data_IF_631676662469
#
_entry.id   IF_631676662469
#
_cell.length_a   1.000
_cell.length_b   1.000
_cell.length_c   1.000
_cell.angle_alpha   90.00
_cell.angle_beta   90.00
_cell.angle_gamma   90.00
#
_symmetry.space_group_name_H-M   'P 1'
#
loop_
_entity.id
_entity.type
_entity.pdbx_description
1 polymer ?
#
# COMPACT_ATOMS: atom_id res chain seq x y z
N UNK A 1 33.61 1.45 30.64
CA UNK A 1 32.46 2.21 30.91
C UNK A 1 31.06 1.56 29.96
N UNK A 2 30.71 0.90 30.71
CA UNK A 2 29.41 -0.05 29.84
C UNK A 2 28.33 0.76 29.26
N UNK A 3 28.14 0.83 27.92
CA UNK A 3 27.44 1.37 27.01
C UNK A 3 25.93 0.80 27.41
N UNK A 4 25.27 0.97 28.44
CA UNK A 4 23.99 0.39 28.82
C UNK A 4 23.12 0.64 27.79
N UNK A 5 22.77 -0.23 26.92
CA UNK A 5 21.65 -0.75 25.76
C UNK A 5 20.33 0.06 26.15
N UNK A 6 19.77 1.09 25.92
CA UNK A 6 18.69 1.42 25.71
C UNK A 6 17.32 0.55 25.37
N UNK A 7 17.03 -0.51 26.15
CA UNK A 7 15.95 -0.86 25.67
C UNK A 7 14.46 -0.33 25.18
N UNK A 8 14.55 -0.15 23.82
CA UNK A 8 13.83 0.23 22.80
C UNK A 8 12.29 -0.83 23.03
N UNK A 9 11.25 -0.13 23.20
CA UNK A 9 10.16 -0.91 23.23
C UNK A 9 9.81 -1.28 21.90
N UNK A 10 8.58 -2.35 21.27
CA UNK A 10 8.50 -2.13 19.91
C UNK A 10 7.83 -1.60 19.56
N UNK A 11 6.68 -0.31 20.28
CA UNK A 11 5.85 0.74 19.55
C UNK A 11 7.11 1.79 19.15
N UNK A 12 8.06 1.81 20.42
CA UNK A 12 9.18 2.84 19.67
C UNK A 12 9.61 2.85 18.42
N UNK A 13 9.79 1.19 18.45
CA UNK A 13 10.53 0.29 17.15
C UNK A 13 10.01 0.71 15.81
N UNK A 14 8.14 0.48 15.71
CA UNK A 14 7.58 0.66 14.90
C UNK A 14 7.29 2.29 14.18
N UNK A 15 7.24 3.57 15.92
CA UNK A 15 7.33 4.93 15.41
C UNK A 15 8.58 5.53 14.56
N UNK A 16 9.44 4.45 15.16
CA UNK A 16 11.00 5.10 14.26
C UNK A 16 10.83 4.92 12.60
N UNK A 17 10.17 4.09 12.08
CA UNK A 17 10.53 3.52 10.69
C UNK A 17 8.84 3.66 10.02
N UNK A 18 7.99 4.50 10.84
CA UNK A 18 6.79 4.95 10.21
C UNK A 18 6.79 6.07 9.48
N UNK A 19 6.17 6.61 8.93
CA UNK A 19 5.72 7.87 8.35
C UNK A 19 4.48 8.09 7.86
N UNK A 20 3.61 8.80 8.39
CA UNK A 20 2.53 9.07 8.22
C UNK A 20 1.93 10.12 6.49
N UNK A 21 1.32 9.45 5.72
CA UNK A 21 1.30 9.84 4.56
C UNK A 21 0.01 11.05 5.00
N UNK A 22 -0.25 12.50 4.97
CA UNK A 22 -0.99 13.27 5.55
C UNK A 22 -2.38 13.28 4.67
N UNK A 23 -2.72 13.00 3.18
CA UNK A 23 -3.97 12.66 2.58
C UNK A 23 -4.41 11.49 2.98
N UNK A 24 -3.88 10.41 2.92
CA UNK A 24 -4.33 8.48 3.36
C UNK A 24 -4.41 8.29 4.59
N UNK A 25 -3.87 9.21 5.61
CA UNK A 25 -3.72 8.56 6.86
C UNK A 25 -2.90 7.33 7.09
N UNK A 26 -2.58 6.75 5.84
CA UNK A 26 -1.67 6.18 5.93
C UNK A 26 -0.80 5.32 6.71
N UNK A 27 0.19 4.80 7.79
CA UNK A 27 0.96 4.40 8.38
C UNK A 27 2.02 3.79 7.52
N UNK A 28 3.09 4.27 6.98
CA UNK A 28 4.00 3.98 5.73
C UNK A 28 4.99 3.16 6.49
N UNK A 29 5.25 1.90 6.61
CA UNK A 29 6.49 1.29 7.02
C UNK A 29 7.70 1.61 6.18
N UNK A 30 8.70 2.13 6.69
CA UNK A 30 9.94 2.63 5.80
C UNK A 30 11.34 1.49 6.38
N UNK A 31 11.18 0.43 6.97
CA UNK A 31 11.90 -0.63 7.04
C UNK A 31 11.70 -1.62 5.79
N UNK A 32 12.36 -3.04 6.07
CA UNK A 32 12.37 -4.28 4.62
C UNK A 32 11.05 -4.40 4.92
N UNK A 33 10.79 -5.72 3.81
CA UNK A 33 9.65 -5.90 3.38
C UNK A 33 9.78 -7.20 2.82
N UNK A 34 8.85 -7.98 2.87
CA UNK A 34 9.11 -9.11 2.16
C UNK A 34 8.93 -9.32 0.10
N UNK A 35 9.12 -10.44 -0.23
CA UNK A 35 9.17 -10.44 -1.65
C UNK A 35 7.66 -9.96 -2.04
N UNK A 36 6.62 -10.18 -1.21
CA UNK A 36 5.36 -9.85 -1.65
C UNK A 36 5.14 -8.33 -1.26
N UNK A 37 5.82 -7.48 -0.23
CA UNK A 37 5.85 -6.04 -0.33
C UNK A 37 5.09 -5.69 0.63
N UNK A 38 4.75 -6.70 1.75
CA UNK A 38 4.55 -6.83 3.16
C UNK A 38 5.75 -6.52 4.14
N UNK A 39 5.51 -5.66 5.37
CA UNK A 39 6.43 -4.91 5.88
C UNK A 39 6.86 -6.27 7.04
N UNK A 40 8.28 -6.36 7.25
CA UNK A 40 8.43 -7.17 8.05
C UNK A 40 9.38 -6.47 9.15
N UNK A 41 9.49 -7.16 10.45
CA UNK A 41 10.59 -6.69 11.37
C UNK A 41 11.34 -8.01 11.84
N UNK A 42 12.41 -8.11 12.15
CA UNK A 42 12.86 -8.83 13.19
C UNK A 42 12.97 -8.78 14.65
N UNK A 43 12.23 -9.64 15.23
CA UNK A 43 12.40 -9.82 16.83
C UNK A 43 12.57 -11.21 16.93
N UNK A 44 13.56 -11.67 17.71
CA UNK A 44 14.22 -12.67 18.35
C UNK A 44 14.58 -13.46 17.40
N UNK A 45 15.12 -12.97 16.36
CA UNK A 45 15.38 -13.98 15.50
C UNK A 45 14.59 -14.38 14.58
N UNK A 46 12.96 -13.74 14.88
CA UNK A 46 12.00 -14.43 14.06
C UNK A 46 11.44 -12.92 13.15
N UNK A 47 11.30 -12.86 11.85
CA UNK A 47 10.99 -12.27 11.54
C UNK A 47 9.11 -12.44 11.27
N UNK A 48 8.80 -11.03 11.78
CA UNK A 48 7.21 -10.41 11.96
C UNK A 48 6.61 -9.64 10.94
N UNK A 49 5.52 -10.30 10.62
CA UNK A 49 4.43 -9.26 9.74
C UNK A 49 3.84 -8.05 10.79
N UNK A 50 5.02 -6.37 10.17
CA UNK A 50 4.63 -5.43 11.17
C UNK A 50 3.24 -5.14 10.72
N UNK A 51 2.26 -5.27 10.17
CA UNK A 51 1.04 -4.71 10.00
C UNK A 51 -0.18 -5.74 11.04
N UNK A 52 0.57 -7.21 11.39
CA UNK A 52 0.05 -7.75 12.12
C UNK A 52 0.23 -7.69 13.50
N UNK A 53 1.36 -7.39 13.83
CA UNK A 53 2.28 -7.24 15.16
C UNK A 53 1.56 -5.50 15.39
N UNK A 54 1.35 -4.70 14.63
CA UNK A 54 1.03 -3.55 14.84
C UNK A 54 -0.35 -3.78 15.29
N UNK A 55 -1.52 -4.35 14.81
CA UNK A 55 -2.94 -4.61 15.00
C UNK A 55 -3.13 -5.60 16.37
N UNK A 56 -1.92 -6.53 16.27
CA UNK A 56 -1.92 -7.33 18.34
C UNK A 56 -1.69 -6.33 18.87
N UNK A 57 -0.83 -5.12 19.09
CA UNK A 57 -0.74 -4.51 20.10
C UNK A 57 -1.86 -3.18 20.36
N UNK A 58 -2.53 -2.91 19.25
CA UNK A 58 -3.97 -2.33 19.58
C UNK A 58 -5.09 -3.10 19.49
N UNK A 59 -5.18 -4.20 19.04
CA UNK A 59 -6.72 -4.49 19.35
C UNK A 59 -6.69 -6.49 19.83
N UNK A 60 -5.52 -6.61 19.99
CA UNK A 60 -5.40 -8.46 20.68
C UNK A 60 -5.17 -9.29 19.63
N UNK A 61 -5.36 -10.18 19.85
CA UNK A 61 -4.86 -11.28 19.42
C UNK A 61 -5.63 -11.26 17.79
N UNK A 62 -5.34 -12.01 16.59
CA UNK A 62 -6.06 -12.13 15.73
C UNK A 62 -6.39 -13.75 16.00
N UNK A 63 -7.77 -13.71 15.73
CA UNK A 63 -8.12 -15.49 15.75
C UNK A 63 -7.75 -16.21 14.95
N UNK A 64 -8.04 -17.40 15.18
CA UNK A 64 -7.23 -18.74 14.20
C UNK A 64 -8.06 -18.99 13.23
N UNK A 65 -7.37 -19.03 12.07
CA UNK A 65 -8.25 -18.93 10.71
C UNK A 65 -8.18 -17.60 10.11
N UNK A 66 -8.62 -16.56 10.78
CA UNK A 66 -8.70 -15.52 10.80
C UNK A 66 -7.30 -14.54 9.68
N UNK A 67 -7.40 -13.94 8.23
CA UNK A 67 -6.98 -12.59 7.62
C UNK A 67 -6.83 -11.57 8.42
N UNK A 68 -5.60 -10.99 8.32
CA UNK A 68 -5.76 -9.81 8.37
C UNK A 68 -5.50 -8.90 7.30
N UNK A 69 -6.74 -8.08 6.60
CA UNK A 69 -6.99 -7.44 5.77
C UNK A 69 -6.65 -5.68 5.43
N UNK A 70 -5.90 -5.28 4.14
CA UNK A 70 -6.18 -4.05 4.12
C UNK A 70 -7.07 -3.04 3.40
N UNK A 71 -7.64 -2.56 4.56
CA UNK A 71 -9.15 -1.83 3.63
C UNK A 71 -8.03 -0.47 3.00
N UNK A 72 -6.74 -0.24 2.85
CA UNK A 72 -6.83 0.85 2.09
C UNK A 72 -5.56 0.76 0.96
N UNK A 73 -5.47 -0.95 0.97
CA UNK A 73 -5.07 -1.95 -0.35
C UNK A 73 -3.37 -1.35 -0.42
N UNK A 74 -2.56 -0.54 0.60
CA UNK A 74 -1.36 0.26 0.90
C UNK A 74 -0.48 -1.09 1.45
N UNK A 75 -0.03 -2.07 0.94
CA UNK A 75 0.98 -3.31 1.67
C UNK A 75 1.46 -2.90 2.41
N UNK A 76 2.41 -1.28 2.57
CA UNK A 76 3.33 -1.25 3.43
C UNK A 76 2.41 -0.35 4.83
N UNK A 77 1.37 -0.16 4.80
CA UNK A 77 0.49 0.50 5.51
C UNK A 77 0.19 -0.36 6.83
N UNK A 78 0.58 -0.08 7.75
CA UNK A 78 0.78 -0.91 9.62
C UNK A 78 -0.20 -0.03 10.07
N UNK A 79 -0.70 1.35 10.02
CA UNK A 79 -2.26 1.59 10.34
C UNK A 79 -2.93 0.72 11.11
N UNK A 80 -3.29 0.52 12.36
CA UNK A 80 -4.13 -0.64 12.80
C UNK A 80 -6.01 -0.22 12.06
N UNK A 81 -6.12 0.93 12.10
CA UNK A 81 -7.49 0.97 11.43
C UNK A 81 -7.79 1.29 10.25
N UNK A 82 -6.74 0.86 9.48
CA UNK A 82 -6.62 0.74 7.96
C UNK A 82 -6.66 -0.74 7.86
N UNK A 83 -6.64 -1.85 9.03
CA UNK A 83 -7.57 -2.91 8.69
C UNK A 83 -8.79 -3.77 9.29
N UNK A 84 -8.76 -4.65 8.82
CA UNK A 84 -10.20 -5.73 9.36
C UNK A 84 -9.69 -6.70 9.46
N UNK A 85 -10.71 -7.99 10.56
CA UNK A 85 -9.88 -9.22 10.18
C UNK A 85 -11.19 -9.83 9.51
N UNK A 86 -10.93 -10.87 8.55
CA UNK A 86 -12.30 -11.60 8.06
C UNK A 86 -11.45 -12.39 7.57
N UNK A 87 -12.33 -13.22 6.88
CA UNK A 87 -11.96 -14.88 6.22
C UNK A 87 -11.20 -14.83 5.09
N UNK A 88 -10.66 -15.37 4.32
CA UNK A 88 -10.67 -15.70 3.05
C UNK A 88 -11.23 -15.08 2.29
N UNK A 89 -12.47 -15.31 2.07
CA UNK A 89 -13.83 -15.21 1.47
C UNK A 89 -13.83 -14.20 1.82
N UNK A 90 -14.07 -13.30 2.97
CA UNK A 90 -14.16 -11.51 2.94
C UNK A 90 -13.48 -10.87 2.08
N UNK A 91 -11.77 -11.47 2.48
CA UNK A 91 -10.92 -10.86 1.71
C UNK A 91 -10.81 -10.37 0.11
N UNK A 92 -11.20 -11.57 -0.36
CA UNK A 92 -11.61 -12.08 -1.97
C UNK A 92 -12.78 -11.13 -2.48
N UNK A 93 -13.91 -10.80 -1.37
CA UNK A 93 -15.09 -10.15 -1.67
C UNK A 93 -14.67 -8.56 -1.89
N UNK A 94 -14.10 -7.89 -0.36
CA UNK A 94 -13.32 -6.90 -0.47
C UNK A 94 -12.41 -6.58 -1.88
N UNK A 95 -11.68 -7.31 -1.84
CA UNK A 95 -10.73 -7.32 -3.37
C UNK A 95 -11.64 -7.15 -4.41
N UNK A 96 -12.74 -7.64 -4.85
CA UNK A 96 -13.92 -7.69 -6.50
C UNK A 96 -14.28 -6.62 -6.20
N UNK A 97 -14.53 -6.25 -5.01
CA UNK A 97 -15.58 -4.68 -4.76
C UNK A 97 -15.19 -3.69 -5.25
N UNK A 98 -13.77 -3.71 -4.74
CA UNK A 98 -12.78 -2.72 -5.04
C UNK A 98 -12.32 -2.59 -6.75
N UNK A 99 -12.15 -3.62 -7.09
CA UNK A 99 -11.70 -3.44 -8.61
C UNK A 99 -12.81 -3.18 -9.00
N UNK A 100 -14.25 -3.53 -8.81
CA UNK A 100 -15.50 -3.39 -9.91
C UNK A 100 -16.19 -1.56 -9.35
N UNK A 101 -15.21 -1.04 -8.39
CA UNK A 101 -15.48 0.98 -7.91
C UNK A 101 -14.28 1.31 -8.81
N UNK A 102 -13.32 0.66 -8.81
CA UNK A 102 -12.42 1.60 -9.71
C UNK A 102 -12.67 1.39 -11.14
N UNK A 103 -13.37 0.24 -11.85
CA UNK A 103 -13.29 0.22 -12.65
C UNK A 103 -14.56 1.15 -13.65
N UNK A 104 -15.43 1.14 -12.63
CA UNK A 104 -16.98 2.29 -12.88
C UNK A 104 -16.16 3.71 -12.53
N UNK A 105 -15.15 3.98 -11.77
CA UNK A 105 -14.87 5.22 -11.76
C UNK A 105 -14.35 5.54 -12.82
N UNK A 106 -13.19 4.80 -13.40
CA UNK A 106 -12.58 4.96 -14.47
C UNK A 106 -13.24 5.38 -15.74
N UNK A 107 -14.84 4.67 -15.65
CA UNK A 107 -15.56 4.51 -16.89
C UNK A 107 -16.31 6.02 -17.21
N UNK A 108 -16.57 6.07 -15.53
CA UNK A 108 -17.36 7.34 -15.03
C UNK A 108 -16.58 8.79 -15.76
N UNK A 109 -15.21 8.85 -15.51
CA UNK A 109 -14.28 9.68 -15.91
C UNK A 109 -14.17 9.79 -17.54
N UNK A 110 -14.17 8.69 -18.08
CA UNK A 110 -14.27 8.17 -19.52
C UNK A 110 -15.27 8.99 -20.17
N UNK A 111 -16.18 8.97 -19.45
CA UNK A 111 -17.61 9.27 -20.32
C UNK A 111 -17.50 11.00 -20.07
N UNK A 112 -17.21 11.47 -18.79
CA UNK A 112 -17.35 12.90 -18.32
C UNK A 112 -18.02 13.09 -17.77
N UNK A 113 -18.62 11.76 -16.63
CA UNK A 113 -20.00 11.87 -15.44
C UNK A 113 -19.35 11.94 -14.11
N UNK A 114 -17.97 11.73 -14.35
CA UNK A 114 -17.27 12.33 -12.68
C UNK A 114 -16.66 13.30 -13.34
N UNK A 115 -16.89 14.76 -12.78
CA UNK A 115 -16.04 15.42 -12.49
C UNK A 115 -14.63 15.24 -12.17
N UNK A 116 -13.57 16.10 -12.80
CA UNK A 116 -12.13 15.96 -12.37
C UNK A 116 -11.70 16.16 -10.91
N UNK A 117 -10.82 15.21 -10.49
CA UNK A 117 -9.87 15.85 -9.40
C UNK A 117 -9.83 17.27 -9.30
N UNK A 118 -9.74 17.66 -8.62
CA UNK A 118 -9.61 19.16 -7.77
C UNK A 118 -8.05 19.61 -8.39
N UNK A 119 -7.23 19.03 -8.34
CA UNK A 119 -6.07 19.00 -8.40
C UNK A 119 -5.43 18.87 -9.75
N UNK A 120 -6.53 18.45 -11.07
CA UNK A 120 -6.38 18.02 -12.66
C UNK A 120 -7.01 19.30 -13.12
N UNK A 121 -6.12 20.13 -13.98
CA UNK A 121 -6.21 20.83 -14.77
C UNK A 121 -6.70 20.36 -16.16
N UNK A 122 -8.11 20.77 -16.65
CA UNK A 122 -8.96 20.10 -17.74
C UNK A 122 -7.42 20.16 -18.95
N UNK A 123 -6.49 21.38 -19.50
CA UNK A 123 -5.51 21.33 -20.50
C UNK A 123 -4.32 20.22 -20.32
N UNK A 124 -4.33 19.56 -18.80
CA UNK A 124 -3.67 18.43 -18.84
C UNK A 124 -4.18 17.18 -19.20
N UNK A 125 -4.77 16.85 -20.09
CA UNK A 125 -5.54 15.77 -20.62
C UNK A 125 -5.17 15.77 -22.05
N UNK A 126 -4.80 14.41 -21.88
CA UNK A 126 -4.65 14.31 -23.34
C UNK A 126 -5.41 13.58 -23.92
N UNK A 127 -6.22 13.66 -25.01
CA UNK A 127 -7.05 12.86 -25.75
C UNK A 127 -6.45 11.34 -26.06
N UNK A 128 -7.49 10.40 -25.47
CA UNK A 128 -6.79 9.17 -25.50
C UNK A 128 -8.18 8.32 -26.46
N UNK A 129 -7.50 7.18 -27.30
CA UNK A 129 -8.66 6.00 -27.71
C UNK A 129 -7.97 4.73 -27.11
N UNK A 130 -9.23 4.45 -26.38
CA UNK A 130 -9.11 2.67 -26.06
C UNK A 130 -9.78 1.83 -26.68
N UNK A 131 -9.31 1.08 -26.90
CA UNK A 131 -10.34 -0.03 -27.62
C UNK A 131 -10.39 -1.27 -26.39
N UNK A 132 -11.43 -1.48 -25.69
CA UNK A 132 -12.05 -2.38 -24.71
C UNK A 132 -13.24 -3.38 -25.32
N UNK A 133 -13.05 -4.22 -25.52
CA UNK A 133 -13.98 -5.89 -25.98
C UNK A 133 -14.38 -5.34 -27.29
N UNK A 134 -13.55 -4.40 -28.52
CA UNK A 134 -14.25 -4.12 -29.76
C UNK A 134 -14.94 -2.71 -29.52
N UNK A 135 -15.46 -1.73 -28.86
CA UNK A 135 -15.99 -0.79 -28.43
C UNK A 135 -14.61 0.47 -28.44
N UNK A 136 -14.84 0.96 -29.34
CA UNK A 136 -13.68 2.53 -29.09
C UNK A 136 -14.43 3.68 -27.84
N UNK A 137 -13.63 3.61 -27.26
CA UNK A 137 -13.66 4.72 -26.00
C UNK A 137 -12.83 6.14 -26.16
N UNK A 138 -13.33 6.41 -26.51
CA UNK A 138 -12.32 7.80 -26.51
C UNK A 138 -12.62 9.14 -25.59
N UNK A 139 -11.21 9.31 -24.66
CA UNK A 139 -11.91 10.32 -23.54
C UNK A 139 -10.36 11.06 -23.39
N UNK A 140 -9.81 11.82 -22.62
CA UNK A 140 -9.13 12.28 -22.47
C UNK A 140 -8.41 11.95 -20.88
N UNK A 141 -7.21 11.64 -20.90
CA UNK A 141 -6.43 10.70 -20.04
C UNK A 141 -5.38 11.72 -19.25
N UNK A 142 -5.38 12.08 -17.74
CA UNK A 142 -3.74 12.95 -17.56
C UNK A 142 -2.57 12.02 -17.65
N UNK A 143 -1.54 12.11 -18.64
CA UNK A 143 -0.37 11.94 -18.74
C UNK A 143 0.40 12.74 -18.47
N UNK A 144 0.88 12.61 -17.00
CA UNK A 144 1.62 13.26 -16.26
C UNK A 144 3.18 12.59 -16.55
N UNK A 145 3.73 14.24 -17.40
CA UNK A 145 5.33 13.57 -17.69
C UNK A 145 5.99 13.38 -16.31
N UNK A 146 6.78 12.07 -17.27
CA UNK A 146 7.99 11.70 -16.27
C UNK A 146 9.17 12.37 -16.13
N UNK A 147 8.75 13.29 -15.07
CA UNK A 147 9.79 14.32 -14.39
C UNK A 147 11.01 13.05 -14.41
N UNK A 148 12.33 13.08 -15.74
CA UNK A 148 13.22 12.47 -15.69
C UNK A 148 14.20 13.17 -14.27
N UNK A 149 14.22 12.70 -13.57
CA UNK A 149 14.88 13.13 -12.56
C UNK A 149 15.19 12.64 -10.77
N UNK A 150 13.70 11.62 -10.50
CA UNK A 150 14.02 10.42 -9.26
C UNK A 150 14.06 9.16 -10.50
N UNK A 151 15.19 8.68 -10.24
CA UNK A 151 15.91 7.21 -10.30
C UNK A 151 14.93 6.53 -9.59
N UNK A 152 13.99 5.41 -9.27
CA UNK A 152 13.86 4.80 -8.85
C UNK A 152 15.20 4.26 -8.01
N UNK A 153 15.26 4.19 -6.54
CA UNK A 153 16.57 3.33 -5.77
C UNK A 153 16.66 1.95 -6.63
N UNK A 154 18.25 1.81 -6.92
CA UNK A 154 18.67 0.56 -7.50
C UNK A 154 18.61 -0.22 -6.43
N UNK A 155 17.86 -1.36 -6.58
CA UNK A 155 17.96 -2.96 -5.88
C UNK A 155 19.16 -3.56 -5.59
N UNK A 156 19.91 -2.98 -4.30
CA UNK A 156 20.82 -3.70 -4.36
C UNK A 156 20.91 -5.28 -4.70
N UNK A 157 21.20 -6.11 -5.74
CA UNK A 157 21.18 -7.27 -5.57
C UNK A 157 22.20 -7.50 -4.67
N UNK A 158 21.36 -8.64 -3.62
CA UNK A 158 22.24 -9.55 -2.34
C UNK A 158 23.60 -10.24 -3.53
N UNK A 159 24.64 -10.11 -2.88
CA UNK A 159 25.51 -10.72 -3.84
C UNK A 159 25.12 -12.25 -3.38
N UNK A 160 25.14 -13.17 -3.78
CA UNK A 160 25.32 -14.81 -4.16
C UNK A 160 26.79 -15.03 -3.53
N UNK A 161 26.88 -15.26 -1.88
CA UNK A 161 28.10 -16.00 -1.19
C UNK A 161 27.54 -17.08 -2.19
N UNK A 162 28.52 -17.53 -2.82
CA UNK A 162 29.29 -18.84 -3.01
C UNK A 162 29.89 -19.58 -2.09
N UNK A 163 29.77 -20.45 -1.37
CA UNK A 163 30.48 -21.41 -0.39
C UNK A 163 29.57 -22.22 0.00
#
# INVERSE_FOLDING_TARGET
MSKTRRVTTIEQRLARRTEIDPLTGCHIWQGGCNPAGYPLINLERKNHLVHRLAWTLRYGMIPAGMELCHRCDERRCINPDHHFVGTHQDNMRDMRDKRRVRAERGLAILKGECGLPADVRPEELTPMRLFLRGVEITGRVLVRPFVAGVAPPKRRRAARSSR
#
